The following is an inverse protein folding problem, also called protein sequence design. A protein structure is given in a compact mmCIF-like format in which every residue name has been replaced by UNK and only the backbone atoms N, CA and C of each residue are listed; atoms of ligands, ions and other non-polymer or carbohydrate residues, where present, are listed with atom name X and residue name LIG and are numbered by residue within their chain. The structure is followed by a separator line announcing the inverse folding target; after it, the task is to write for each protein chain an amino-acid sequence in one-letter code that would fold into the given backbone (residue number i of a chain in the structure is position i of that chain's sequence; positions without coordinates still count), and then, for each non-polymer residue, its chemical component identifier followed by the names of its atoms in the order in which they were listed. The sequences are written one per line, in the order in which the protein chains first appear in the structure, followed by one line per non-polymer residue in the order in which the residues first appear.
data_IF_744884933718
#
_entry.id   IF_744884933718
#
_cell.length_a   1.000
_cell.length_b   1.000
_cell.length_c   1.000
_cell.angle_alpha   90.00
_cell.angle_beta   90.00
_cell.angle_gamma   90.00
#
_symmetry.space_group_name_H-M   'P 1'
#
loop_
_entity.id
_entity.type
_entity.pdbx_description
1 polymer ?
#
# COMPACT_ATOMS: atom_id res chain seq x y z
N UNK A 1 -4.08 43.60 -78.82
CA UNK A 1 -4.32 41.81 -78.90
C UNK A 1 -4.35 41.32 -77.33
N UNK A 2 -5.19 40.25 -77.04
CA UNK A 2 -5.44 39.89 -75.93
C UNK A 2 -4.18 39.24 -75.14
N UNK A 3 -4.02 39.09 -73.87
CA UNK A 3 -3.96 38.06 -73.13
C UNK A 3 -4.12 38.19 -71.71
N UNK A 4 -5.52 38.23 -71.05
CA UNK A 4 -5.48 37.81 -69.67
C UNK A 4 -5.63 36.59 -69.04
N UNK A 5 -4.15 36.21 -68.42
CA UNK A 5 -3.80 35.22 -67.62
C UNK A 5 -4.89 35.35 -66.11
N UNK A 6 -5.93 34.46 -65.65
CA UNK A 6 -5.88 34.46 -64.48
C UNK A 6 -5.45 33.42 -63.65
N UNK A 7 -4.98 33.66 -62.42
CA UNK A 7 -4.30 32.30 -61.84
C UNK A 7 -4.92 32.84 -60.46
N UNK A 8 -5.70 32.16 -60.00
CA UNK A 8 -6.17 31.61 -58.86
C UNK A 8 -5.52 31.26 -57.62
N UNK A 9 -6.51 31.83 -55.95
CA UNK A 9 -6.10 31.50 -54.96
C UNK A 9 -5.60 30.44 -54.71
N UNK A 10 -4.58 29.81 -53.78
CA UNK A 10 -4.61 28.88 -53.31
C UNK A 10 -3.69 29.71 -51.57
N UNK A 11 -4.90 29.55 -50.69
CA UNK A 11 -4.37 29.70 -49.15
C UNK A 11 -3.97 28.50 -48.66
N UNK A 12 -2.23 28.60 -48.58
CA UNK A 12 -1.93 27.31 -47.25
C UNK A 12 -1.99 27.57 -45.80
N UNK A 13 -3.22 27.03 -44.69
CA UNK A 13 -3.20 26.88 -43.92
C UNK A 13 -2.72 25.86 -43.53
N UNK A 14 -1.46 26.26 -42.77
CA UNK A 14 -0.34 25.58 -42.29
C UNK A 14 -0.76 25.57 -40.63
N UNK A 15 -1.30 24.45 -40.26
CA UNK A 15 -1.93 24.07 -38.72
C UNK A 15 -0.68 23.14 -38.41
N UNK A 16 -0.15 24.03 -37.32
CA UNK A 16 0.81 23.45 -36.50
C UNK A 16 0.29 23.05 -35.64
N UNK A 17 0.32 21.44 -35.20
CA UNK A 17 -0.39 20.93 -34.07
C UNK A 17 0.76 21.07 -32.94
N UNK A 18 0.63 21.77 -32.22
CA UNK A 18 1.49 21.88 -30.72
C UNK A 18 1.35 20.40 -30.27
N UNK A 19 2.27 19.41 -30.14
CA UNK A 19 2.24 18.75 -29.12
C UNK A 19 2.84 19.07 -27.87
N UNK A 20 1.90 18.82 -27.03
CA UNK A 20 2.14 18.92 -25.67
C UNK A 20 2.55 17.31 -25.22
N UNK A 21 3.61 17.12 -25.36
CA UNK A 21 4.93 16.00 -24.43
C UNK A 21 4.61 16.32 -23.41
N UNK A 22 3.63 16.05 -22.14
CA UNK A 22 3.36 15.36 -20.97
C UNK A 22 4.29 14.61 -20.57
N UNK A 23 5.79 14.79 -20.47
CA UNK A 23 6.45 14.53 -19.69
C UNK A 23 6.32 13.88 -17.97
N UNK A 24 5.84 13.10 -17.39
CA UNK A 24 5.31 12.84 -16.49
C UNK A 24 6.95 12.87 -15.63
N UNK A 25 6.73 12.76 -14.26
CA UNK A 25 7.66 12.04 -13.67
C UNK A 25 8.54 10.95 -14.00
N UNK A 26 9.78 10.85 -14.59
CA UNK A 26 10.27 9.43 -14.69
C UNK A 26 10.89 9.52 -13.15
N UNK A 27 10.40 8.36 -12.76
CA UNK A 27 10.81 7.65 -11.91
C UNK A 27 12.24 7.24 -11.71
N UNK A 28 13.32 8.13 -11.38
CA UNK A 28 14.82 7.51 -11.40
C UNK A 28 14.99 6.66 -9.69
N UNK A 29 15.19 5.03 -10.21
CA UNK A 29 15.41 4.11 -9.53
C UNK A 29 16.68 4.39 -9.07
N UNK A 30 16.58 4.30 -7.53
CA UNK A 30 18.35 4.99 -6.67
C UNK A 30 18.77 3.33 -6.57
N UNK A 31 18.54 2.38 -7.25
CA UNK A 31 18.86 0.72 -7.41
C UNK A 31 18.73 0.59 -8.89
N UNK A 32 19.68 0.08 -9.61
CA UNK A 32 18.74 -1.18 -10.74
C UNK A 32 18.12 -1.85 -10.76
N UNK A 33 17.09 -1.82 -11.23
CA UNK A 33 15.74 -2.56 -11.16
C UNK A 33 16.13 -3.53 -12.06
N UNK A 34 16.30 -4.98 -10.71
CA UNK A 34 16.62 -6.20 -11.45
C UNK A 34 15.13 -6.85 -11.43
N UNK A 35 15.06 -6.85 -12.65
CA UNK A 35 13.93 -7.79 -13.27
C UNK A 35 13.89 -9.35 -13.19
N UNK A 36 13.06 -10.28 -12.30
CA UNK A 36 13.23 -11.47 -12.64
C UNK A 36 12.01 -11.93 -13.27
N UNK A 37 12.03 -13.62 -13.52
CA UNK A 37 10.98 -14.07 -14.52
C UNK A 37 9.64 -14.40 -14.00
N UNK A 38 8.78 -13.08 -14.92
CA UNK A 38 7.15 -12.74 -14.28
C UNK A 38 7.29 -11.04 -14.02
N UNK A 39 8.29 -10.49 -14.22
CA UNK A 39 8.32 -9.05 -13.92
C UNK A 39 8.10 -8.49 -15.42
N UNK A 40 7.89 -8.77 -16.11
CA UNK A 40 7.99 -8.48 -17.66
C UNK A 40 6.53 -8.59 -18.64
N UNK A 41 5.33 -9.16 -17.72
CA UNK A 41 4.26 -9.34 -18.39
C UNK A 41 3.53 -9.97 -17.17
N UNK A 42 2.31 -10.00 -16.81
CA UNK A 42 1.48 -10.41 -16.06
C UNK A 42 1.18 -12.06 -16.75
N UNK A 43 1.99 -13.11 -16.17
CA UNK A 43 2.31 -14.48 -16.15
C UNK A 43 2.40 -15.31 -15.01
N UNK A 44 2.51 -16.47 -14.62
CA UNK A 44 3.20 -17.01 -13.70
C UNK A 44 4.50 -16.65 -13.19
N UNK A 45 4.68 -16.43 -11.89
CA UNK A 45 5.71 -15.98 -11.54
C UNK A 45 6.84 -17.20 -11.04
N UNK A 46 8.25 -17.12 -11.03
CA UNK A 46 8.75 -18.16 -10.02
C UNK A 46 8.34 -17.92 -8.02
N UNK A 47 7.78 -19.23 -8.13
CA UNK A 47 7.07 -19.20 -6.39
C UNK A 47 5.79 -18.63 -6.34
N UNK A 48 5.35 -18.65 -4.78
CA UNK A 48 4.07 -18.07 -4.57
C UNK A 48 3.88 -16.77 -4.46
N UNK A 49 2.30 -16.43 -5.14
CA UNK A 49 2.08 -14.84 -4.64
C UNK A 49 0.65 -15.12 -3.95
N UNK A 50 1.03 -14.78 -2.43
CA UNK A 50 0.03 -14.82 -1.62
C UNK A 50 -0.82 -13.85 -0.91
N UNK A 51 -1.61 -13.58 -0.02
CA UNK A 51 -2.30 -12.71 0.47
C UNK A 51 -2.84 -11.48 -0.14
N UNK A 52 -3.07 -11.88 -1.10
CA UNK A 52 -4.14 -10.67 -1.52
C UNK A 52 -4.66 -9.74 -1.14
N UNK A 53 -4.79 -8.42 -1.21
CA UNK A 53 -5.93 -7.36 -0.59
C UNK A 53 -5.88 -6.42 -1.82
N UNK A 54 -7.50 -5.78 -1.67
CA UNK A 54 -7.83 -4.58 -2.31
C UNK A 54 -8.82 -4.10 -2.10
N UNK A 55 -8.54 -2.73 -2.14
CA UNK A 55 -9.35 -1.17 -1.80
C UNK A 55 -9.38 -0.56 -2.89
N UNK A 56 -10.24 0.30 -2.40
CA UNK A 56 -11.41 1.13 -3.71
C UNK A 56 -11.65 2.63 -3.39
N UNK A 57 -10.64 3.46 -4.68
CA UNK A 57 -10.48 4.75 -3.73
C UNK A 57 -10.31 5.95 -4.82
N UNK A 58 -10.97 6.98 -5.15
CA UNK A 58 -10.27 8.05 -6.27
C UNK A 58 -10.90 7.30 -7.66
N UNK A 59 -11.90 6.20 -7.80
CA UNK A 59 -12.52 5.67 -9.14
C UNK A 59 -11.15 4.83 -9.67
N UNK A 60 -10.31 4.30 -8.81
CA UNK A 60 -9.61 2.99 -9.18
C UNK A 60 -9.65 2.14 -7.98
N UNK A 61 -8.73 1.13 -8.02
CA UNK A 61 -8.66 0.12 -7.18
C UNK A 61 -7.55 -0.19 -6.95
N UNK A 62 -6.53 -0.14 -5.89
CA UNK A 62 -5.05 -0.77 -5.41
C UNK A 62 -5.32 -2.68 -5.09
N UNK A 63 -4.65 -2.98 -5.71
CA UNK A 63 -4.81 -4.56 -5.31
C UNK A 63 -3.34 -4.66 -4.67
N UNK A 64 -2.53 -5.21 -3.45
CA UNK A 64 -1.82 -5.42 -3.53
C UNK A 64 -0.97 -6.87 -2.63
N UNK A 65 0.19 -7.65 -2.78
CA UNK A 65 0.29 -9.01 -2.49
C UNK A 65 1.66 -9.10 -1.87
N UNK A 66 1.82 -10.24 -1.25
CA UNK A 66 3.15 -10.78 -1.09
C UNK A 66 3.75 -11.45 -1.93
N UNK A 67 5.05 -11.37 -2.31
CA UNK A 67 5.37 -12.07 -3.56
C UNK A 67 7.06 -12.45 -3.54
N UNK A 68 6.90 -14.01 -3.64
CA UNK A 68 8.36 -14.62 -3.44
C UNK A 68 9.21 -14.62 -4.26
N UNK A 69 8.88 -14.45 -5.80
CA UNK A 69 9.35 -14.63 -6.78
C UNK A 69 10.87 -14.40 -6.53
N UNK A 70 11.30 -13.57 -5.53
CA UNK A 70 12.86 -13.41 -5.01
C UNK A 70 13.46 -14.67 -4.19
N UNK A 71 12.68 -15.39 -3.92
CA UNK A 71 13.44 -16.59 -3.04
C UNK A 71 13.92 -16.90 -3.35
N UNK A 72 15.15 -17.17 -3.53
CA UNK A 72 16.14 -18.60 -3.61
C UNK A 72 15.76 -19.90 -3.00
N UNK A 73 15.44 -21.03 -4.06
CA UNK A 73 15.09 -22.37 -3.96
C UNK A 73 16.13 -22.78 -2.75
N UNK A 74 15.50 -23.01 -1.74
CA UNK A 74 16.41 -23.78 -0.38
C UNK A 74 17.25 -23.23 0.30
N UNK A 75 17.06 -21.44 0.14
CA UNK A 75 17.26 -20.99 1.19
C UNK A 75 17.02 -20.87 2.63
N UNK A 76 17.75 -20.91 3.82
CA UNK A 76 17.50 -22.05 4.82
C UNK A 76 17.12 -20.58 6.17
N UNK A 77 17.96 -19.04 5.52
CA UNK A 77 17.70 -17.81 6.37
C UNK A 77 17.73 -16.67 5.50
N UNK A 78 16.70 -16.21 5.40
CA UNK A 78 16.50 -14.69 4.36
C UNK A 78 16.14 -13.49 5.01
N UNK A 79 17.07 -13.43 6.28
CA UNK A 79 16.93 -11.77 6.91
C UNK A 79 17.69 -11.09 6.56
N UNK A 80 18.54 -11.37 5.81
CA UNK A 80 19.50 -10.44 5.43
C UNK A 80 19.38 -10.30 3.27
N UNK A 81 18.47 -11.17 3.05
CA UNK A 81 18.12 -11.11 1.70
C UNK A 81 17.14 -10.61 1.17
N UNK A 82 15.81 -10.13 0.34
CA UNK A 82 14.74 -10.08 -0.43
C UNK A 82 13.98 -11.63 -0.16
N UNK A 83 13.01 -11.64 0.54
CA UNK A 83 12.65 -13.25 0.08
C UNK A 83 11.22 -13.36 0.18
N UNK A 84 10.26 -12.53 0.67
CA UNK A 84 8.78 -11.98 0.44
C UNK A 84 8.91 -10.47 0.13
N UNK A 85 8.32 -9.90 -1.01
CA UNK A 85 8.16 -8.43 -1.02
C UNK A 85 7.03 -7.63 -0.75
N UNK A 86 6.68 -6.67 -0.71
CA UNK A 86 5.09 -6.05 -1.08
C UNK A 86 5.01 -5.97 -2.52
N UNK A 87 4.12 -6.56 -3.18
CA UNK A 87 3.96 -5.53 -4.63
C UNK A 87 2.52 -5.07 -5.18
N UNK A 88 2.20 -4.17 -5.77
CA UNK A 88 0.90 -4.10 -6.14
C UNK A 88 0.65 -3.57 -7.44
N UNK A 89 -0.62 -3.24 -8.02
CA UNK A 89 -1.23 -3.25 -9.29
C UNK A 89 -2.58 -1.90 -8.92
N UNK A 90 -2.38 -1.15 -10.04
CA UNK A 90 -3.77 -0.23 -10.29
C UNK A 90 -4.69 -1.26 -11.16
N UNK A 91 -5.67 -0.78 -10.79
CA UNK A 91 -7.46 -1.34 -12.06
C UNK A 91 -8.01 -0.13 -12.04
N UNK A 92 -8.18 0.13 -13.22
CA UNK A 92 -9.59 1.12 -13.16
C UNK A 92 -10.89 0.58 -13.15
N UNK A 93 -11.89 1.63 -13.45
CA UNK A 93 -13.19 1.77 -12.59
C UNK A 93 -14.04 0.10 -13.16
N UNK A 94 -13.44 -0.65 -14.42
CA UNK A 94 -14.02 -1.56 -15.07
C UNK A 94 -13.02 -2.78 -14.27
N UNK A 95 -12.11 -2.55 -13.58
CA UNK A 95 -11.29 -3.72 -13.02
C UNK A 95 -9.86 -4.10 -14.24
N UNK A 96 -9.61 -3.43 -15.18
CA UNK A 96 -8.39 -3.59 -16.01
C UNK A 96 -6.96 -2.59 -14.90
N UNK A 97 -6.02 -3.87 -15.26
CA UNK A 97 -4.87 -3.06 -15.30
C UNK A 97 -4.63 -1.51 -15.96
N UNK A 98 -3.97 -0.75 -15.19
CA UNK A 98 -3.38 0.68 -15.91
C UNK A 98 -2.15 0.23 -16.25
N UNK A 99 -1.52 -0.85 -15.49
CA UNK A 99 0.37 -0.92 -16.26
C UNK A 99 0.22 -2.45 -16.36
N UNK A 100 1.13 -2.70 -17.53
CA UNK A 100 1.61 -4.02 -17.83
C UNK A 100 2.21 -5.01 -16.80
N UNK A 101 2.49 -4.10 -15.80
CA UNK A 101 3.49 -4.87 -14.55
C UNK A 101 3.11 -4.20 -13.70
N UNK A 102 3.28 -5.12 -12.37
CA UNK A 102 2.96 -4.70 -10.78
C UNK A 102 4.33 -3.67 -10.34
N UNK A 103 3.80 -2.75 -9.36
CA UNK A 103 4.94 -1.95 -8.97
C UNK A 103 5.54 -2.72 -7.87
N UNK A 104 6.61 -2.34 -7.45
CA UNK A 104 7.28 -2.68 -5.82
C UNK A 104 6.82 -1.82 -4.53
N UNK A 105 6.10 -2.45 -3.54
CA UNK A 105 5.55 -1.39 -2.69
C UNK A 105 6.73 -1.09 -1.85
N UNK A 106 7.00 -2.54 -1.46
CA UNK A 106 8.17 -2.49 0.22
C UNK A 106 9.07 -3.92 -0.35
N UNK A 107 10.34 -3.19 -0.79
CA UNK A 107 11.41 -4.35 -1.05
C UNK A 107 12.84 -4.04 -0.06
N UNK A 108 12.80 -5.00 0.51
CA UNK A 108 13.48 -4.36 1.78
C UNK A 108 14.24 -6.16 2.38
N UNK A 109 15.39 -5.68 3.61
CA UNK A 109 15.80 -7.31 3.89
C UNK A 109 14.33 -7.90 4.91
N UNK A 110 14.54 -9.53 4.78
CA UNK A 110 13.80 -10.12 5.38
C UNK A 110 12.30 -10.14 4.74
N UNK A 111 11.27 -11.15 5.26
CA UNK A 111 9.92 -11.06 4.86
C UNK A 111 9.17 -9.55 5.20
N UNK A 112 8.71 -9.21 3.75
CA UNK A 112 7.48 -8.79 3.99
C UNK A 112 6.05 -9.53 3.56
N UNK A 113 5.25 -9.22 4.07
CA UNK A 113 4.31 -10.23 4.41
C UNK A 113 3.04 -9.53 4.68
N UNK A 114 1.56 -10.10 4.42
CA UNK A 114 0.12 -9.64 5.25
C UNK A 114 -0.14 -8.73 4.57
N UNK A 115 0.03 -8.30 3.71
CA UNK A 115 -0.50 -6.61 3.22
C UNK A 115 -2.01 -6.27 3.30
N UNK A 116 -2.37 -5.62 3.65
CA UNK A 116 -3.62 -4.96 3.56
C UNK A 116 -3.68 -3.16 3.10
N UNK A 117 -4.59 -2.68 2.31
CA UNK A 117 -4.97 -1.76 1.72
C UNK A 117 -6.15 -0.96 2.25
N UNK A 118 -5.44 0.53 2.29
CA UNK A 118 -6.82 1.43 2.76
C UNK A 118 -6.54 2.93 1.89
N UNK A 119 -7.93 3.36 1.73
CA UNK A 119 -7.85 4.95 1.16
C UNK A 119 -8.41 5.76 2.10
N UNK A 120 -7.67 6.72 2.05
CA UNK A 120 -7.66 7.96 3.04
C UNK A 120 -9.16 9.25 2.32
N UNK A 121 -8.95 9.13 1.56
CA UNK A 121 -9.15 10.33 0.78
C UNK A 121 -8.59 11.61 -0.06
N UNK A 122 -7.84 10.71 -0.66
CA UNK A 122 -6.05 11.49 -0.58
C UNK A 122 -4.98 10.46 -1.09
N UNK A 123 -4.75 9.96 -0.34
CA UNK A 123 -3.44 8.67 -0.64
C UNK A 123 -4.13 7.13 -0.11
N UNK A 124 -3.16 6.49 -0.37
CA UNK A 124 -3.12 5.05 -0.29
C UNK A 124 -2.07 4.70 0.90
N UNK A 125 -2.87 3.84 1.97
CA UNK A 125 -1.45 3.48 2.49
C UNK A 125 -1.92 1.99 2.53
N UNK A 126 -0.72 1.51 2.53
CA UNK A 126 -0.13 -0.22 2.22
C UNK A 126 0.53 -0.35 3.88
N UNK A 127 -0.22 -1.66 4.20
CA UNK A 127 -0.14 -2.11 5.47
C UNK A 127 0.88 -3.26 5.55
N UNK A 128 1.47 -4.07 6.00
CA UNK A 128 2.23 -4.84 6.17
C UNK A 128 3.04 -5.26 7.37
N UNK A 129 3.45 -6.97 7.40
CA UNK A 129 4.00 -7.33 8.37
C UNK A 129 5.31 -7.33 7.97
N UNK A 130 6.35 -7.35 8.87
CA UNK A 130 7.96 -7.34 8.32
C UNK A 130 9.23 -7.17 9.39
N UNK A 131 9.97 -8.50 8.91
CA UNK A 131 10.65 -8.63 9.92
C UNK A 131 11.42 -7.22 10.65
N UNK A 132 12.27 -7.15 11.53
CA UNK A 132 12.99 -6.14 12.56
C UNK A 132 13.51 -6.58 13.35
N UNK A 133 14.64 -5.72 13.29
CA UNK A 133 15.82 -6.27 14.59
C UNK A 133 15.18 -5.70 16.44
N UNK A 134 14.90 -6.91 16.87
CA UNK A 134 14.88 -7.07 17.56
C UNK A 134 15.40 -5.81 18.60
N UNK A 135 14.84 -4.77 20.01
CA UNK A 135 15.31 -3.99 20.73
C UNK A 135 16.35 -4.63 21.89
N UNK A 136 16.59 -5.80 21.41
CA UNK A 136 17.71 -6.78 22.32
C UNK A 136 18.70 -6.82 21.56
N UNK A 137 18.40 -6.73 19.86
CA UNK A 137 19.65 -6.78 18.84
C UNK A 137 19.76 -8.49 18.85
N UNK A 138 19.30 -9.32 19.70
CA UNK A 138 20.05 -10.75 19.16
C UNK A 138 19.15 -11.90 18.03
N UNK A 139 17.94 -11.40 17.99
CA UNK A 139 17.28 -11.84 17.17
C UNK A 139 15.77 -11.10 16.40
N UNK A 140 15.18 -11.58 15.16
CA UNK A 140 14.01 -10.71 15.04
C UNK A 140 12.82 -10.86 15.15
N UNK A 141 12.39 -10.03 15.12
CA UNK A 141 10.84 -9.74 16.12
C UNK A 141 9.93 -9.26 14.68
N UNK A 142 8.53 -9.78 14.44
CA UNK A 142 7.60 -9.03 13.52
C UNK A 142 7.67 -8.14 13.66
N UNK A 143 7.30 -6.60 12.77
CA UNK A 143 6.44 -5.62 13.68
C UNK A 143 5.76 -5.13 11.81
N UNK A 144 4.63 -4.43 12.73
CA UNK A 144 4.02 -3.72 11.26
C UNK A 144 4.55 -2.16 10.85
N UNK A 145 4.45 -2.14 9.50
CA UNK A 145 5.03 -1.01 8.73
C UNK A 145 3.65 -0.46 8.14
N UNK A 146 4.17 0.82 7.19
CA UNK A 146 3.34 0.84 6.35
C UNK A 146 3.86 2.01 5.07
N UNK A 147 3.71 1.86 3.74
CA UNK A 147 4.08 3.04 2.77
C UNK A 147 2.61 3.69 2.25
N UNK A 148 2.96 4.87 2.80
CA UNK A 148 1.66 5.64 1.58
C UNK A 148 1.72 5.78 -0.07
N UNK A 149 1.00 5.64 -0.60
CA UNK A 149 0.69 5.92 -2.33
C UNK A 149 -0.14 6.70 -2.36
N UNK A 150 0.56 8.14 -3.31
CA UNK A 150 -0.52 9.16 -4.12
C UNK A 150 -1.74 8.48 -4.90
N UNK A 151 -2.17 9.46 -4.99
CA UNK A 151 -3.63 8.57 -5.53
C UNK A 151 -2.75 8.27 -7.54
N UNK A 152 -2.28 8.71 -8.06
CA UNK A 152 -1.15 8.84 -8.60
C UNK A 152 -0.22 7.55 -9.14
N UNK A 153 -0.38 7.61 -7.61
CA UNK A 153 0.88 5.71 -7.64
C UNK A 153 2.23 6.25 -7.16
N UNK A 154 2.50 7.13 -6.88
CA UNK A 154 3.94 7.81 -6.63
C UNK A 154 4.09 7.01 -5.15
N UNK A 155 5.07 6.36 -4.41
CA UNK A 155 5.33 6.16 -3.07
C UNK A 155 5.73 7.39 -2.57
N UNK A 156 5.30 8.01 -1.50
CA UNK A 156 5.73 8.77 -0.65
C UNK A 156 6.25 8.65 0.77
N UNK A 157 6.78 7.50 1.00
CA UNK A 157 7.64 6.94 1.92
C UNK A 157 9.01 6.09 1.44
N UNK A 158 9.70 6.69 1.49
CA UNK A 158 11.48 6.15 0.60
C UNK A 158 11.91 4.99 2.26
N UNK A 159 11.45 5.07 3.01
CA UNK A 159 11.24 4.55 4.08
C UNK A 159 10.05 3.85 5.05
N UNK A 160 9.88 3.05 5.20
CA UNK A 160 8.08 2.52 5.75
C UNK A 160 8.35 2.80 7.07
N UNK A 161 7.40 3.41 6.97
CA UNK A 161 6.62 3.86 8.60
C UNK A 161 6.33 2.83 9.46
N UNK A 162 7.47 2.49 10.57
CA UNK A 162 7.24 1.70 11.43
C UNK A 162 6.10 2.38 12.48
N UNK A 163 4.93 1.32 12.47
CA UNK A 163 3.71 1.10 13.51
C UNK A 163 3.98 0.66 15.01
N UNK A 164 4.88 1.11 15.76
CA UNK A 164 5.93 0.85 16.89
C UNK A 164 4.70 0.49 18.09
N UNK A 165 4.48 -0.42 18.65
CA UNK A 165 3.38 -1.06 19.87
C UNK A 165 2.27 -1.07 19.14
N UNK A 166 2.42 -1.31 17.84
CA UNK A 166 0.50 -2.23 17.39
C UNK A 166 0.85 -3.17 16.91
N UNK A 167 1.74 -4.12 17.28
CA UNK A 167 2.14 -5.73 16.76
C UNK A 167 1.29 -6.81 17.52
N UNK A 168 0.19 -6.46 18.39
CA UNK A 168 -0.38 -7.42 19.09
C UNK A 168 -1.08 -8.34 17.85
N UNK A 169 -1.31 -9.56 18.61
CA UNK A 169 -1.74 -10.75 18.15
C UNK A 169 -2.69 -10.28 16.69
N UNK A 170 -3.87 -9.40 17.40
CA UNK A 170 -5.16 -8.47 16.18
C UNK A 170 -5.01 -7.66 16.28
N UNK A 171 -5.12 -6.81 15.24
CA UNK A 171 -5.15 -5.44 14.72
C UNK A 171 -6.05 -5.30 13.67
N UNK A 172 -6.73 -4.12 13.39
CA UNK A 172 -7.46 -3.74 12.05
C UNK A 172 -7.10 -2.24 12.23
N UNK A 173 -7.55 -1.78 10.70
CA UNK A 173 -7.44 -0.39 10.24
C UNK A 173 -8.11 0.32 9.75
N UNK A 174 -8.73 1.16 9.88
CA UNK A 174 -9.79 1.82 8.90
C UNK A 174 -9.60 3.69 8.96
N UNK A 175 -9.68 4.24 7.61
CA UNK A 175 -9.98 5.59 7.72
C UNK A 175 -11.11 6.09 7.68
N UNK A 176 -10.86 7.33 8.35
CA UNK A 176 -12.27 8.45 8.79
C UNK A 176 -12.51 9.06 7.51
N UNK A 177 -11.63 8.89 6.59
CA UNK A 177 -11.62 9.80 5.08
C UNK A 177 -10.76 10.83 5.38
N UNK A 178 -10.24 11.20 6.18
CA UNK A 178 -8.87 12.15 5.99
C UNK A 178 -7.35 10.99 6.36
N UNK A 179 -7.52 10.81 7.57
CA UNK A 179 -6.54 10.02 8.40
C UNK A 179 -6.73 8.27 8.72
N UNK A 180 -5.61 7.35 9.58
CA UNK A 180 -6.04 5.83 9.56
C UNK A 180 -5.95 5.52 10.84
N UNK A 181 -7.02 5.51 11.24
CA UNK A 181 -6.86 4.52 13.03
C UNK A 181 -6.69 2.82 12.91
N UNK A 182 -5.56 2.58 13.89
CA UNK A 182 -5.54 1.55 13.66
C UNK A 182 -5.58 1.07 15.12
N UNK A 183 -6.63 0.25 15.83
CA UNK A 183 -7.33 -0.59 16.34
C UNK A 183 -6.14 -2.00 17.02
N UNK A 184 -5.46 -1.92 17.93
CA UNK A 184 -5.12 -3.76 18.42
C UNK A 184 -5.28 -3.90 19.76
N UNK A 185 -5.17 -4.92 19.97
CA UNK A 185 -5.27 -5.99 21.06
C UNK A 185 -3.63 -5.65 21.73
N UNK A 186 -3.37 -5.45 22.80
CA UNK A 186 -2.36 -5.81 23.92
C UNK A 186 -3.48 -6.38 25.34
N UNK A 187 -2.70 -6.18 26.37
CA UNK A 187 -3.46 -6.30 27.52
C UNK A 187 -4.71 -5.49 27.32
N UNK A 188 -4.44 -3.92 26.88
CA UNK A 188 -6.13 -3.60 26.63
C UNK A 188 -6.48 -3.67 25.27
N UNK A 189 -7.06 -3.40 24.77
CA UNK A 189 -7.75 -2.79 23.08
C UNK A 189 -7.18 -0.88 22.91
N UNK A 190 -6.24 -0.92 22.47
CA UNK A 190 -6.06 0.15 22.35
C UNK A 190 -6.08 1.06 20.68
N UNK A 191 -6.26 2.23 20.50
CA UNK A 191 -6.39 2.85 19.07
C UNK A 191 -5.17 4.06 19.06
N UNK A 192 -4.51 4.01 17.56
CA UNK A 192 -3.70 4.46 17.16
C UNK A 192 -4.06 5.69 16.34
N UNK A 193 -3.47 7.07 16.24
CA UNK A 193 -3.64 7.17 15.07
C UNK A 193 -2.59 7.50 13.89
N UNK A 194 -2.65 7.22 12.82
CA UNK A 194 -1.48 7.60 11.65
C UNK A 194 -2.58 8.38 10.99
N UNK A 195 -1.57 9.56 10.61
CA UNK A 195 -2.19 10.97 9.89
C UNK A 195 -1.91 10.94 8.48
N UNK A 196 -2.64 11.82 7.51
CA UNK A 196 -2.60 11.16 6.64
C UNK A 196 -0.96 12.00 5.79
N UNK A 197 -0.13 12.62 6.75
CA UNK A 197 0.95 12.86 6.81
C UNK A 197 1.75 12.33 7.26
N UNK A 198 1.55 10.95 7.14
CA UNK A 198 2.44 9.29 7.47
C UNK A 198 2.99 9.78 9.30
N UNK A 199 2.44 10.55 10.40
CA UNK A 199 2.84 10.93 11.63
C UNK A 199 2.07 9.86 12.34
N UNK A 200 2.41 9.07 13.24
CA UNK A 200 1.89 8.26 13.95
C UNK A 200 2.14 8.54 15.82
N UNK A 201 0.79 8.47 15.95
CA UNK A 201 0.15 9.30 17.21
C UNK A 201 0.41 8.35 18.11
N UNK A 202 0.94 8.73 19.21
CA UNK A 202 1.89 7.86 20.33
C UNK A 202 1.78 8.89 21.31
N UNK A 203 1.54 8.15 22.87
CA UNK A 203 1.11 6.90 23.24
C UNK A 203 -0.65 6.69 22.47
N UNK A 204 -1.07 5.41 22.09
CA UNK A 204 -2.35 5.00 22.04
C UNK A 204 -3.28 5.11 22.99
N UNK A 205 -4.44 5.35 22.71
CA UNK A 205 -5.99 5.41 23.24
C UNK A 205 -6.51 4.15 23.83
N UNK A 206 -6.67 4.12 25.45
CA UNK A 206 -7.19 3.05 26.38
C UNK A 206 -8.35 3.30 25.24
N UNK A 207 -9.41 2.40 24.25
CA UNK A 207 -10.68 2.28 23.96
C UNK A 207 -11.45 1.22 24.83
N UNK A 208 -10.98 0.34 25.16
CA UNK A 208 -11.25 -1.64 26.47
C UNK A 208 -10.38 -1.43 26.93
N UNK A 209 -10.37 -1.28 28.73
CA UNK A 209 -9.62 -1.98 29.46
C UNK A 209 -9.62 -2.98 29.57
N UNK A 210 -8.27 -3.65 29.90
CA UNK A 210 -8.12 -5.14 30.13
C UNK A 210 -9.24 -5.74 30.36
N UNK A 211 -9.82 -7.18 30.55
CA UNK A 211 -10.07 -7.79 31.44
C UNK A 211 -9.22 -9.48 32.23
N UNK A 212 -9.59 -10.22 32.40
CA UNK A 212 -9.33 -11.55 32.24
C UNK A 212 -9.05 -12.38 30.85
N UNK A 213 -9.81 -11.73 30.38
CA UNK A 213 -9.77 -12.85 28.90
C UNK A 213 -9.38 -12.06 27.71
N UNK A 214 -9.07 -12.96 26.98
CA UNK A 214 -8.28 -12.35 25.79
C UNK A 214 -9.11 -11.79 24.49
N UNK A 215 -9.25 -10.77 23.96
CA UNK A 215 -10.00 -10.44 23.20
C UNK A 215 -9.21 -10.55 21.77
N UNK A 216 -10.18 -10.94 20.73
CA UNK A 216 -9.13 -11.08 19.47
C UNK A 216 -10.69 -10.94 18.01
N UNK A 217 -10.64 -10.84 17.20
CA UNK A 217 -11.05 -10.89 16.25
C UNK A 217 -11.58 -8.99 15.90
N UNK A 218 -10.70 -8.05 16.07
CA UNK A 218 -10.98 -6.63 16.02
C UNK A 218 -11.21 -6.75 14.94
N UNK A 219 -12.45 -5.88 14.16
CA UNK A 219 -12.93 -5.34 13.45
C UNK A 219 -13.19 -3.25 13.48
N UNK A 220 -12.78 -2.72 12.97
CA UNK A 220 -12.82 -1.36 12.80
C UNK A 220 -13.62 -0.55 11.50
N UNK A 221 -14.22 -0.05 11.53
CA UNK A 221 -15.17 0.81 10.75
C UNK A 221 -14.76 2.50 11.05
N UNK A 222 -13.95 3.52 10.28
CA UNK A 222 -14.52 4.55 10.86
C UNK A 222 -15.01 5.65 9.43
N UNK A 223 -15.40 6.76 9.84
CA UNK A 223 -16.40 7.57 8.50
C UNK A 223 -16.19 8.85 9.37
N UNK A 224 -16.03 9.72 8.51
CA UNK A 224 -16.08 11.21 9.54
C UNK A 224 -15.84 11.89 10.81
N UNK A 225 -14.56 11.26 11.15
CA UNK A 225 -14.03 11.57 12.25
C UNK A 225 -14.89 10.77 13.73
N UNK A 226 -15.99 9.72 13.04
CA UNK A 226 -16.72 8.82 14.05
C UNK A 226 -16.07 7.15 13.73
N UNK A 227 -15.55 6.29 14.48
CA UNK A 227 -15.18 5.22 14.25
C UNK A 227 -15.85 4.24 15.45
N UNK A 228 -16.25 2.71 14.23
CA UNK A 228 -16.85 1.88 15.70
C UNK A 228 -15.77 0.25 15.53
N UNK A 229 -15.28 -0.28 16.93
CA UNK A 229 -14.90 -1.18 16.71
C UNK A 229 -15.87 -2.31 17.33
N UNK A 230 -15.32 -3.30 16.57
CA UNK A 230 -15.78 -4.84 17.03
C UNK A 230 -15.01 -5.71 17.33
N UNK A 231 -15.07 -6.22 18.54
CA UNK A 231 -14.29 -7.56 18.70
C UNK A 231 -15.47 -8.52 19.70
N UNK A 232 -14.39 -9.60 19.83
CA UNK A 232 -14.45 -11.19 20.24
C UNK A 232 -14.04 -10.82 21.90
N UNK A 233 -15.37 -11.30 22.38
CA UNK A 233 -14.67 -11.20 24.49
C UNK A 233 -15.61 -12.44 24.55
N UNK A 234 -15.44 -13.61 25.63
CA UNK A 234 -15.59 -14.38 26.22
C UNK A 234 -16.46 -15.11 25.68
N UNK A 235 -16.32 -15.20 24.51
CA UNK A 235 -17.05 -15.79 23.39
C UNK A 235 -18.49 -15.02 22.95
N UNK A 236 -18.58 -14.23 23.08
CA UNK A 236 -19.57 -13.06 22.47
C UNK A 236 -19.20 -11.68 21.91
N UNK A 237 -19.43 -10.94 21.53
CA UNK A 237 -19.56 -9.27 20.72
C UNK A 237 -19.19 -8.49 21.32
N UNK A 238 -18.68 -7.93 21.53
CA UNK A 238 -18.65 -6.46 21.91
C UNK A 238 -18.07 -5.44 21.04
N UNK A 239 -18.45 -4.09 21.52
CA UNK A 239 -18.85 -3.35 20.78
C UNK A 239 -18.28 -1.70 21.18
N UNK A 240 -17.59 -0.80 20.60
CA UNK A 240 -17.26 0.81 21.46
C UNK A 240 -17.41 1.20 19.92
N UNK A 241 -17.65 2.84 20.19
CA UNK A 241 -17.73 3.72 19.34
C UNK A 241 -16.85 5.24 19.93
#
# INVERSE_FOLDING_TARGET
MQNKLAILKLGILLFIGLFLATNGPTFAAIFPTQFVPGDTAVSLAADDQVSPAIAHGDGQSLVVWADRRALAAGAPFTEFETASDIYGMFLDASGNPQSALPFPIAQAKGSQTTPNVFWNGTNWLVVFRTATLSGTGFFYDTALAAVRISAAGQLLDETPIMLYNTGGSYWDIASDGTDWFIAYEDSDIFAVKLTGDGQLQQPGTILVPQTFYTRSNLDLACTGGVCLLTFTDQGTTGAVR
#
